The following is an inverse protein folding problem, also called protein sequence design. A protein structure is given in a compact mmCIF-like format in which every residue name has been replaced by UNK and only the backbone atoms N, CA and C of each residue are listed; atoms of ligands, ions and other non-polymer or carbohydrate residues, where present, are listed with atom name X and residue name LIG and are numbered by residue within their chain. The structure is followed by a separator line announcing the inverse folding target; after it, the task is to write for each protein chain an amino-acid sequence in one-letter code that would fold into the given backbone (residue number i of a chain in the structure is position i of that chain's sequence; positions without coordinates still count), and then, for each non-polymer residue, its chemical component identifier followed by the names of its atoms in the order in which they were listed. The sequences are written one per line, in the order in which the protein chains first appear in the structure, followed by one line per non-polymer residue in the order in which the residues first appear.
data_IF_095149554878
#
_entry.id   IF_095149554878
#
_cell.length_a   1.000
_cell.length_b   1.000
_cell.length_c   1.000
_cell.angle_alpha   90.00
_cell.angle_beta   90.00
_cell.angle_gamma   90.00
#
_symmetry.space_group_name_H-M   'P 1'
#
loop_
_entity.id
_entity.type
_entity.pdbx_description
1 polymer ?
#
# COMPACT_ATOMS: atom_id res chain seq x y z
N UNK A 1 16.74 -55.16 -18.13
CA UNK A 1 17.93 -54.23 -17.49
C UNK A 1 18.33 -53.33 -18.20
N UNK A 2 18.42 -52.02 -18.12
CA UNK A 2 18.79 -50.62 -18.99
C UNK A 2 17.86 -49.59 -19.08
N UNK A 3 18.52 -49.18 -18.24
CA UNK A 3 18.15 -47.76 -17.46
C UNK A 3 17.23 -46.67 -18.51
N UNK A 4 16.27 -46.33 -18.13
CA UNK A 4 15.75 -44.65 -18.57
C UNK A 4 16.86 -43.53 -17.68
N UNK A 5 17.02 -42.89 -18.89
CA UNK A 5 18.03 -41.96 -18.66
C UNK A 5 17.04 -40.92 -18.00
N UNK A 6 17.96 -40.17 -16.80
CA UNK A 6 17.51 -39.36 -16.30
C UNK A 6 16.98 -38.15 -17.39
N UNK A 7 15.52 -37.66 -16.90
CA UNK A 7 14.75 -36.18 -17.20
C UNK A 7 15.24 -35.31 -16.62
N UNK A 8 16.41 -34.64 -16.56
CA UNK A 8 16.53 -32.99 -15.82
C UNK A 8 15.57 -32.46 -15.70
N UNK A 9 14.50 -32.07 -14.67
CA UNK A 9 13.89 -31.13 -14.94
C UNK A 9 14.59 -29.98 -15.04
N UNK A 10 14.34 -29.25 -15.64
CA UNK A 10 14.99 -28.01 -15.77
C UNK A 10 13.98 -26.98 -15.14
N UNK A 11 13.82 -26.44 -13.63
CA UNK A 11 13.19 -25.40 -13.13
C UNK A 11 13.38 -23.94 -14.25
N UNK A 12 12.78 -24.08 -14.69
CA UNK A 12 12.47 -22.10 -15.40
C UNK A 12 12.27 -21.44 -14.54
N UNK A 13 13.22 -20.06 -14.72
CA UNK A 13 12.67 -19.32 -13.53
C UNK A 13 11.07 -18.48 -13.46
N UNK A 14 10.44 -19.12 -12.69
CA UNK A 14 9.35 -18.73 -12.93
C UNK A 14 9.23 -17.54 -12.08
N UNK A 15 9.60 -15.99 -12.56
CA UNK A 15 9.44 -15.25 -11.90
C UNK A 15 8.74 -15.10 -11.07
N UNK A 16 9.13 -14.28 -9.36
CA UNK A 16 7.78 -13.96 -8.39
C UNK A 16 7.24 -13.48 -8.65
N UNK A 17 5.56 -13.56 -8.92
CA UNK A 17 4.23 -12.53 -8.99
C UNK A 17 4.43 -11.27 -8.06
N UNK A 18 3.94 -10.46 -8.82
CA UNK A 18 3.89 -9.08 -8.11
C UNK A 18 3.05 -8.78 -7.02
N UNK A 19 2.40 -9.96 -6.14
CA UNK A 19 1.84 -10.26 -4.55
C UNK A 19 2.95 -10.52 -4.07
N UNK A 20 3.55 -11.48 -4.53
CA UNK A 20 4.59 -12.00 -3.82
C UNK A 20 5.53 -11.12 -3.19
N UNK A 21 6.11 -10.16 -4.52
CA UNK A 21 7.00 -9.35 -3.81
C UNK A 21 6.33 -7.79 -2.88
N UNK A 22 5.27 -7.50 -3.26
CA UNK A 22 4.77 -6.76 -2.42
C UNK A 22 4.53 -6.86 -1.06
N UNK A 23 4.13 -8.79 -0.50
CA UNK A 23 4.15 -9.10 0.46
C UNK A 23 5.73 -9.47 1.42
N UNK A 24 6.72 -9.25 0.15
CA UNK A 24 7.81 -9.49 0.52
C UNK A 24 8.66 -8.12 1.27
N UNK A 25 8.12 -7.03 0.55
CA UNK A 25 8.11 -5.60 0.64
C UNK A 25 7.49 -5.50 1.98
N UNK A 26 6.63 -5.61 2.43
CA UNK A 26 5.53 -5.30 3.43
C UNK A 26 6.33 -5.60 4.84
N UNK A 27 6.66 -7.36 4.77
CA UNK A 27 7.40 -8.00 5.76
C UNK A 27 8.80 -7.10 5.96
N UNK A 28 9.81 -7.20 4.80
CA UNK A 28 10.65 -6.66 5.03
C UNK A 28 10.81 -5.01 5.71
N UNK A 29 9.25 -3.91 5.81
CA UNK A 29 9.36 -2.86 6.28
C UNK A 29 9.07 -2.84 7.22
N UNK A 30 8.51 -4.07 8.08
CA UNK A 30 8.28 -4.76 9.13
C UNK A 30 9.30 -4.67 10.07
N UNK A 31 9.97 -5.60 9.61
CA UNK A 31 11.30 -6.15 10.22
C UNK A 31 12.18 -4.47 10.06
N UNK A 32 12.11 -3.86 9.44
CA UNK A 32 13.07 -2.50 9.34
C UNK A 32 12.29 -1.54 10.17
N UNK A 33 11.26 -1.47 10.04
CA UNK A 33 10.48 -0.69 11.31
C UNK A 33 10.48 -1.19 12.66
N UNK A 34 10.88 -2.51 12.91
CA UNK A 34 11.09 -2.94 14.09
C UNK A 34 12.24 -2.74 14.78
N UNK A 35 13.53 -3.03 14.22
CA UNK A 35 14.96 -3.01 13.89
C UNK A 35 14.90 -1.40 14.41
N UNK A 36 14.78 -0.40 13.47
CA UNK A 36 14.72 0.65 13.71
C UNK A 36 14.35 1.21 15.76
N UNK A 37 12.80 0.76 15.35
CA UNK A 37 12.53 1.25 16.95
C UNK A 37 13.22 0.74 18.40
N UNK A 38 13.66 -0.28 18.28
CA UNK A 38 14.43 -1.18 19.10
C UNK A 38 16.22 -0.37 19.25
N UNK A 39 16.54 0.12 18.09
CA UNK A 39 17.77 0.70 18.29
C UNK A 39 17.65 1.82 18.10
N UNK A 40 16.59 2.81 18.78
CA UNK A 40 16.06 4.28 19.27
C UNK A 40 16.19 3.76 20.78
N UNK A 41 15.77 2.56 20.67
CA UNK A 41 15.37 1.94 22.50
C UNK A 41 17.18 1.46 23.03
N UNK A 42 18.31 1.81 22.36
CA UNK A 42 19.27 1.32 22.78
C UNK A 42 19.41 -0.17 22.76
N UNK A 43 18.95 -1.15 21.84
CA UNK A 43 19.28 -2.54 21.43
C UNK A 43 19.89 -2.83 20.38
N UNK A 44 21.47 -2.41 20.68
CA UNK A 44 21.93 -2.64 19.43
C UNK A 44 21.96 -3.66 18.66
N UNK A 45 21.91 -4.90 19.18
CA UNK A 45 22.19 -6.51 18.17
C UNK A 45 20.67 -6.46 17.44
N UNK A 46 19.80 -5.18 16.91
CA UNK A 46 19.13 -5.15 15.83
C UNK A 46 19.97 -4.18 14.64
N UNK A 47 20.86 -4.00 14.90
CA UNK A 47 21.90 -3.22 13.51
C UNK A 47 22.16 -4.78 12.63
N UNK A 48 22.24 -5.73 13.33
CA UNK A 48 22.43 -6.89 12.01
C UNK A 48 21.36 -6.93 11.30
N UNK A 49 19.61 -7.24 11.62
CA UNK A 49 18.76 -7.22 10.85
C UNK A 49 18.24 -6.29 10.08
N UNK A 50 18.22 -5.43 11.01
CA UNK A 50 18.16 -3.57 10.02
C UNK A 50 19.20 -3.65 8.74
N UNK A 51 20.60 -3.45 8.55
CA UNK A 51 21.37 -3.72 7.43
C UNK A 51 21.07 -5.29 6.88
N UNK A 52 21.11 -6.47 7.40
CA UNK A 52 20.11 -7.27 6.11
C UNK A 52 19.08 -6.73 5.21
N UNK A 53 18.17 -6.40 5.95
CA UNK A 53 16.98 -5.61 5.32
C UNK A 53 17.31 -4.66 4.13
N UNK A 54 17.98 -3.59 4.70
CA UNK A 54 18.66 -2.51 3.99
C UNK A 54 19.69 -2.97 3.07
N UNK A 55 19.86 -4.23 3.08
CA UNK A 55 20.64 -5.00 1.51
C UNK A 55 20.16 -5.02 0.55
N UNK A 56 19.06 -6.21 1.53
CA UNK A 56 18.00 -6.70 0.70
C UNK A 56 16.74 -5.70 -0.05
N UNK A 57 17.12 -4.43 0.51
CA UNK A 57 15.59 -3.01 -0.24
C UNK A 57 16.51 -2.64 -1.21
N UNK A 58 17.71 -2.06 -0.69
CA UNK A 58 18.84 -1.11 -1.38
C UNK A 58 19.66 -1.39 -2.42
N UNK A 59 20.38 -2.75 -1.58
CA UNK A 59 21.77 -2.98 -2.23
C UNK A 59 22.04 -4.31 -2.82
N UNK A 60 20.94 -5.08 -2.81
CA UNK A 60 21.27 -6.78 -3.39
C UNK A 60 21.56 -6.93 -4.75
N UNK A 61 23.02 -7.73 -4.71
CA UNK A 61 23.42 -7.93 -6.32
C UNK A 61 22.77 -9.68 -6.70
N UNK A 62 22.27 -10.24 -5.61
CA UNK A 62 22.45 -11.60 -5.58
C UNK A 62 22.09 -12.34 -6.93
N UNK A 63 22.49 -11.53 -8.47
CA UNK A 63 22.36 -11.77 -9.84
C UNK A 63 22.67 -10.93 -10.76
N UNK A 64 24.07 -10.58 -10.27
CA UNK A 64 24.82 -10.04 -11.52
C UNK A 64 23.91 -8.43 -11.89
N UNK A 65 24.91 -7.78 -12.39
CA UNK A 65 24.52 -6.66 -13.44
C UNK A 65 22.82 -6.11 -13.07
N UNK A 66 22.24 -7.03 -13.13
CA UNK A 66 20.20 -6.68 -13.39
C UNK A 66 19.80 -7.11 -12.18
N UNK A 67 20.38 -6.84 -10.89
CA UNK A 67 19.80 -7.25 -9.68
C UNK A 67 19.16 -6.16 -9.17
N UNK A 68 18.12 -5.34 -9.01
CA UNK A 68 17.31 -4.73 -9.07
C UNK A 68 16.94 -5.10 -7.22
N UNK A 69 17.51 -4.07 -6.51
CA UNK A 69 16.85 -4.02 -5.05
C UNK A 69 15.26 -3.92 -5.04
N UNK A 70 15.08 -4.91 -3.61
CA UNK A 70 13.21 -4.47 -3.84
C UNK A 70 12.70 -3.59 -4.40
N UNK A 71 12.49 -2.48 -3.09
CA UNK A 71 12.20 -1.58 -3.12
C UNK A 71 12.32 -0.31 -4.30
N UNK A 72 13.36 -0.37 -4.92
CA UNK A 72 13.58 0.09 -5.87
C UNK A 72 12.88 -0.16 -7.54
N UNK A 73 12.88 -1.56 -7.34
CA UNK A 73 12.15 -2.44 -8.66
C UNK A 73 11.17 -2.75 -8.41
N UNK A 74 10.25 -2.27 -7.41
CA UNK A 74 8.92 -1.94 -7.73
C UNK A 74 8.57 -0.73 -7.35
N UNK A 75 9.16 0.31 -6.91
CA UNK A 75 9.06 1.75 -7.33
C UNK A 75 8.80 1.95 -9.23
N UNK A 76 10.32 1.63 -9.47
CA UNK A 76 10.43 1.31 -11.23
C UNK A 76 9.18 1.04 -11.83
N UNK A 77 8.78 -0.64 -11.57
CA UNK A 77 7.59 -1.03 -12.05
C UNK A 77 6.15 -0.45 -12.34
N UNK A 78 5.65 0.58 -10.89
CA UNK A 78 4.79 1.09 -10.41
C UNK A 78 5.59 2.83 -11.17
N UNK A 79 5.86 3.11 -11.66
CA UNK A 79 6.29 3.84 -12.31
C UNK A 79 6.45 5.48 -11.13
N UNK A 80 7.09 5.16 -10.40
CA UNK A 80 6.90 5.85 -8.83
C UNK A 80 8.28 6.38 -8.60
N UNK A 81 8.61 7.71 -8.99
CA UNK A 81 9.58 8.21 -8.35
C UNK A 81 9.79 8.61 -6.41
N UNK A 82 11.05 7.39 -6.24
CA UNK A 82 11.39 7.79 -4.83
C UNK A 82 12.50 9.19 -4.64
N UNK A 83 11.95 9.95 -4.10
CA UNK A 83 13.08 11.19 -3.36
C UNK A 83 13.66 11.56 -2.22
N UNK A 84 14.41 11.60 -2.06
CA UNK A 84 14.87 11.92 -0.59
C UNK A 84 15.83 13.26 -0.24
N UNK A 85 15.75 14.15 0.65
CA UNK A 85 16.78 15.19 0.54
C UNK A 85 17.64 15.11 1.72
N UNK A 86 18.78 15.23 1.29
CA UNK A 86 19.95 15.24 1.90
C UNK A 86 20.84 16.05 1.64
N UNK A 87 21.70 16.63 2.96
CA UNK A 87 22.59 17.76 2.90
C UNK A 87 23.86 17.63 1.87
N UNK A 88 24.27 18.63 1.35
CA UNK A 88 25.47 18.80 -0.07
C UNK A 88 26.54 17.91 0.91
N UNK A 89 27.31 17.21 -0.16
CA UNK A 89 28.82 16.64 0.19
C UNK A 89 29.90 17.85 0.37
N UNK A 90 30.18 17.82 1.86
CA UNK A 90 31.23 18.41 2.22
C UNK A 90 32.58 18.21 1.57
N UNK A 91 32.44 17.13 1.77
CA UNK A 91 34.15 16.12 1.09
C UNK A 91 34.52 17.19 0.22
N UNK A 92 34.40 17.84 -0.37
CA UNK A 92 35.40 18.40 -1.34
C UNK A 92 35.49 19.85 -1.04
N UNK A 93 35.32 20.71 0.13
CA UNK A 93 35.27 22.06 0.64
C UNK A 93 35.59 21.78 1.83
N UNK A 94 36.98 22.51 2.17
CA UNK A 94 37.85 23.30 3.38
C UNK A 94 37.63 22.56 4.16
N UNK A 95 37.99 21.18 4.57
CA UNK A 95 38.64 20.65 5.77
C UNK A 95 39.54 21.20 6.23
N UNK A 96 39.82 22.18 7.30
CA UNK A 96 40.89 22.66 7.67
C UNK A 96 42.37 21.39 7.67
N UNK A 97 43.50 21.64 7.42
CA UNK A 97 44.65 21.65 7.16
C UNK A 97 44.92 20.53 8.52
N UNK A 98 44.89 19.29 8.63
CA UNK A 98 45.46 18.40 9.58
C UNK A 98 44.65 16.85 8.88
N UNK A 99 45.24 15.65 9.43
CA UNK A 99 45.13 14.15 8.80
C UNK A 99 43.44 14.09 9.02
N UNK A 100 42.71 14.48 8.44
CA UNK A 100 40.88 13.91 9.01
C UNK A 100 40.71 12.64 9.32
N UNK A 101 40.73 11.79 10.62
CA UNK A 101 40.84 10.50 9.94
C UNK A 101 39.43 10.16 10.07
N UNK A 102 38.42 10.89 10.05
CA UNK A 102 37.08 10.36 10.22
C UNK A 102 36.19 11.08 9.92
N UNK A 103 35.53 11.14 8.82
CA UNK A 103 34.03 12.16 8.16
C UNK A 103 32.89 12.18 7.66
N UNK A 104 31.56 11.93 7.98
CA UNK A 104 30.84 11.78 7.78
C UNK A 104 29.70 13.05 7.13
N UNK A 105 29.41 13.11 5.64
CA UNK A 105 28.83 13.77 4.74
C UNK A 105 27.35 13.28 4.43
N UNK A 106 26.74 14.34 4.04
CA UNK A 106 24.92 13.84 3.27
C UNK A 106 24.02 13.76 4.47
N UNK A 107 24.02 14.36 5.63
CA UNK A 107 23.51 14.02 6.84
C UNK A 107 22.77 15.54 7.21
N UNK A 108 21.77 15.50 7.60
CA UNK A 108 20.69 14.67 7.80
C UNK A 108 20.00 14.53 6.54
N UNK A 109 19.28 13.00 6.36
CA UNK A 109 18.83 12.36 5.25
C UNK A 109 17.09 12.55 5.47
N UNK A 110 16.34 12.77 4.54
CA UNK A 110 14.95 13.44 5.28
C UNK A 110 14.05 13.02 4.19
N UNK A 111 12.97 12.23 3.97
CA UNK A 111 11.45 12.27 3.18
C UNK A 111 11.01 13.38 2.22
N UNK A 112 11.29 14.37 3.19
CA UNK A 112 10.35 15.76 2.97
C UNK A 112 11.80 16.66 3.56
N UNK A 113 11.95 17.58 2.53
CA UNK A 113 12.82 18.83 2.73
C UNK A 113 12.50 19.69 4.45
N UNK A 114 13.62 19.75 5.43
CA UNK A 114 13.72 20.03 6.73
C UNK A 114 14.20 21.03 6.42
N UNK A 115 15.59 20.96 6.02
CA UNK A 115 17.02 21.92 6.27
C UNK A 115 15.86 22.98 4.63
N UNK A 116 16.69 24.18 4.24
CA UNK A 116 17.01 24.96 3.40
C UNK A 116 18.25 24.53 2.70
N UNK A 117 19.06 23.83 2.99
CA UNK A 117 20.33 23.73 2.28
C UNK A 117 20.31 22.26 1.90
N UNK A 118 19.17 21.62 2.10
CA UNK A 118 19.22 20.10 1.88
C UNK A 118 18.57 20.10 -0.15
N UNK A 119 19.67 19.51 -0.79
CA UNK A 119 18.94 18.66 -2.10
C UNK A 119 19.06 17.76 -2.16
N UNK A 120 17.62 17.95 -3.29
CA UNK A 120 16.81 16.64 -3.41
C UNK A 120 17.51 15.68 -4.16
N UNK A 121 17.47 14.20 -3.99
CA UNK A 121 17.74 13.31 -4.33
C UNK A 121 17.49 12.33 -5.10
N UNK A 122 17.41 11.49 -6.26
CA UNK A 122 16.46 10.47 -7.01
C UNK A 122 17.11 9.13 -5.60
N UNK A 123 16.13 8.74 -4.85
CA UNK A 123 16.66 7.30 -4.06
C UNK A 123 17.49 6.12 -4.31
N UNK A 124 17.29 6.04 -5.94
CA UNK A 124 18.24 5.36 -6.84
C UNK A 124 19.22 5.82 -6.64
N UNK A 125 19.88 6.41 -6.93
CA UNK A 125 21.13 7.31 -6.76
C UNK A 125 22.02 7.05 -5.46
N UNK A 126 21.15 7.06 -4.42
CA UNK A 126 21.54 7.34 -3.09
C UNK A 126 22.00 6.12 -2.66
N UNK A 127 22.45 4.71 -2.98
CA UNK A 127 23.41 3.55 -2.17
C UNK A 127 24.61 4.03 -3.27
N UNK A 128 24.99 4.66 -4.24
CA UNK A 128 26.00 4.84 -4.40
C UNK A 128 26.58 6.56 -3.77
N UNK A 129 26.30 7.37 -2.89
CA UNK A 129 26.46 8.00 -2.83
C UNK A 129 27.33 8.18 -1.82
N UNK A 130 28.76 9.00 -1.42
CA UNK A 130 29.71 8.70 -1.10
C UNK A 130 29.30 9.47 0.60
N UNK A 131 29.47 8.83 1.57
CA UNK A 131 28.79 9.15 2.78
C UNK A 131 29.82 9.54 3.91
N UNK A 132 31.06 8.70 3.97
CA UNK A 132 31.71 8.17 4.80
C UNK A 132 33.51 8.72 4.22
N UNK A 133 34.20 9.44 4.92
CA UNK A 133 35.55 9.22 4.64
C UNK A 133 36.24 8.74 5.94
N UNK A 134 36.94 8.18 5.75
CA UNK A 134 37.97 6.95 6.45
C UNK A 134 39.64 7.61 6.46
N UNK A 135 40.41 8.35 7.05
CA UNK A 135 41.53 8.59 6.31
C UNK A 135 42.07 8.60 4.56
N UNK A 136 41.12 9.25 4.39
CA UNK A 136 41.12 9.82 2.56
C UNK A 136 40.05 9.18 2.05
N UNK A 137 39.93 7.76 2.77
CA UNK A 137 39.20 6.83 1.80
C UNK A 137 37.56 7.01 1.84
N UNK A 138 37.01 6.98 0.52
CA UNK A 138 35.60 7.81 0.67
C UNK A 138 34.64 6.31 0.30
N UNK A 139 33.79 6.24 1.20
CA UNK A 139 32.67 5.01 1.73
C UNK A 139 31.69 5.20 1.11
N UNK A 140 30.32 4.62 -0.29
CA UNK A 140 29.32 4.99 -0.31
C UNK A 140 28.01 4.23 0.65
N UNK A 141 27.37 4.62 0.88
CA UNK A 141 25.83 4.20 1.78
C UNK A 141 25.89 2.44 1.44
N UNK A 142 26.36 2.14 0.15
CA UNK A 142 26.07 0.59 0.01
C UNK A 142 27.05 0.06 0.83
N UNK A 143 28.33 0.18 0.37
CA UNK A 143 29.67 -0.34 1.16
C UNK A 143 29.36 -0.08 2.68
N UNK A 144 28.76 1.20 3.23
CA UNK A 144 28.33 1.05 5.02
C UNK A 144 27.71 0.11 4.63
N UNK A 145 26.05 0.05 4.41
CA UNK A 145 25.56 -1.59 4.67
C UNK A 145 26.16 -2.46 4.56
N UNK A 146 27.22 -2.57 3.58
CA UNK A 146 27.83 -4.38 2.98
C UNK A 146 28.55 -4.27 4.35
N UNK A 147 29.23 -3.82 5.42
CA UNK A 147 29.78 -3.94 5.92
C UNK A 147 29.30 -4.17 7.34
N UNK A 148 28.05 -4.00 7.89
CA UNK A 148 27.21 -4.14 8.96
C UNK A 148 26.46 -5.39 8.63
N UNK A 149 26.00 -5.50 7.57
CA UNK A 149 25.56 -7.01 6.75
C UNK A 149 26.10 -8.12 6.55
N UNK A 150 27.44 -8.37 6.09
CA UNK A 150 28.43 -9.29 5.87
C UNK A 150 28.95 -9.42 7.37
N UNK A 151 29.04 -9.08 8.44
CA UNK A 151 29.95 -9.47 9.37
C UNK A 151 29.25 -10.23 10.88
N UNK A 152 27.84 -9.71 11.32
CA UNK A 152 27.06 -10.36 12.17
C UNK A 152 25.82 -11.73 11.50
N UNK A 153 25.66 -12.01 10.10
CA UNK A 153 24.92 -12.80 9.95
C UNK A 153 25.63 -14.29 9.59
N UNK A 154 26.59 -14.49 9.64
CA UNK A 154 27.43 -16.13 9.45
C UNK A 154 28.24 -15.86 8.58
N UNK A 155 29.20 -16.00 8.28
CA UNK A 155 30.37 -16.65 7.02
C UNK A 155 30.63 -15.81 6.03
N UNK A 156 32.17 -15.55 5.82
CA UNK A 156 32.75 -14.54 5.05
C UNK A 156 32.78 -13.24 5.12
N UNK A 157 33.89 -12.89 5.56
CA UNK A 157 34.65 -11.46 5.97
C UNK A 157 34.31 -10.93 4.29
N UNK A 158 33.99 -10.03 4.44
CA UNK A 158 34.00 -9.04 2.82
C UNK A 158 35.69 -8.37 2.87
N UNK A 159 36.68 -9.10 1.90
CA UNK A 159 37.80 -7.97 1.33
C UNK A 159 37.67 -6.88 1.54
N UNK A 160 36.80 -5.88 1.21
CA UNK A 160 36.74 -4.46 1.41
C UNK A 160 36.73 -3.57 2.63
N UNK A 161 37.21 -4.75 3.64
CA UNK A 161 36.59 -3.83 5.18
C UNK A 161 37.81 -3.16 5.51
N UNK A 162 37.66 -1.97 5.86
CA UNK A 162 38.70 -1.08 6.48
C UNK A 162 39.22 -2.05 7.02
N UNK A 163 40.43 -1.79 7.64
CA UNK A 163 41.17 -2.81 8.62
C UNK A 163 40.91 -2.08 10.43
N UNK A 164 40.56 -0.96 10.27
CA UNK A 164 40.44 -0.22 11.71
C UNK A 164 38.69 -0.02 11.75
N UNK A 165 37.76 -0.71 11.10
CA UNK A 165 36.16 -0.57 11.04
C UNK A 165 35.86 -0.83 12.22
N UNK A 166 36.52 -1.84 13.18
CA UNK A 166 35.78 -1.73 14.40
C UNK A 166 36.00 -0.92 15.41
N UNK A 167 36.86 0.44 15.28
CA UNK A 167 37.05 1.14 15.89
C UNK A 167 35.91 1.94 15.41
N UNK A 168 35.53 2.45 14.30
CA UNK A 168 34.59 3.39 13.48
C UNK A 168 33.22 2.82 13.74
N UNK A 169 32.71 1.76 14.33
CA UNK A 169 31.70 1.20 14.42
C UNK A 169 30.41 1.91 15.35
N UNK A 170 31.02 2.34 16.42
CA UNK A 170 30.15 3.53 16.96
C UNK A 170 29.93 4.87 16.41
N UNK A 171 30.56 5.19 15.52
CA UNK A 171 30.21 6.27 14.91
C UNK A 171 29.07 6.25 13.64
N UNK A 172 29.19 5.07 13.03
CA UNK A 172 28.85 4.76 11.89
C UNK A 172 27.07 4.15 12.26
N UNK A 173 27.19 3.44 13.52
CA UNK A 173 25.27 3.10 13.94
C UNK A 173 24.47 4.49 13.53
N UNK A 174 24.77 5.64 13.87
CA UNK A 174 23.56 7.29 13.74
C UNK A 174 23.41 6.97 12.38
N UNK A 175 24.60 6.97 11.46
CA UNK A 175 23.86 7.16 10.13
C UNK A 175 22.98 6.01 9.47
N UNK A 176 23.66 5.10 9.62
CA UNK A 176 23.01 3.61 9.52
C UNK A 176 21.53 3.19 10.25
N UNK A 177 21.23 4.01 11.15
CA UNK A 177 19.65 4.35 11.78
C UNK A 177 18.90 4.98 10.73
N UNK A 178 19.73 6.28 10.64
CA UNK A 178 18.80 7.23 9.85
C UNK A 178 18.78 6.56 8.07
N UNK A 179 19.67 5.86 7.75
CA UNK A 179 19.50 5.27 6.36
C UNK A 179 18.23 4.32 6.19
N UNK A 180 18.16 3.42 7.46
CA UNK A 180 17.15 2.84 7.94
C UNK A 180 15.61 3.08 8.14
N UNK A 181 15.60 4.27 8.62
CA UNK A 181 14.25 5.00 8.57
C UNK A 181 14.17 5.89 7.83
N UNK A 182 15.05 6.58 6.43
CA UNK A 182 14.35 7.36 5.12
C UNK A 182 14.39 6.15 4.41
N UNK A 183 14.45 4.74 4.36
CA UNK A 183 14.38 3.42 3.54
C UNK A 183 12.98 3.10 4.06
N UNK A 184 12.50 3.18 5.34
CA UNK A 184 10.96 2.53 5.62
C UNK A 184 10.07 3.97 5.37
N UNK A 185 10.59 4.94 5.72
CA UNK A 185 9.12 6.22 5.14
C UNK A 185 9.48 6.07 3.66
N UNK A 186 9.84 5.92 2.64
CA UNK A 186 9.74 5.92 1.26
C UNK A 186 9.31 4.89 0.86
N UNK A 187 9.63 3.39 2.06
CA UNK A 187 8.80 2.61 1.60
C UNK A 187 7.39 2.29 2.03
N UNK A 188 6.94 3.07 2.79
CA UNK A 188 5.80 3.19 3.74
C UNK A 188 4.79 4.04 2.55
N UNK A 189 5.95 5.37 2.04
CA UNK A 189 4.77 6.17 1.57
C UNK A 189 4.52 5.24 0.17
N UNK A 190 5.33 4.48 -0.53
CA UNK A 190 5.05 3.80 -1.63
C UNK A 190 3.85 2.63 -1.67
N UNK A 191 3.72 2.06 -0.15
CA UNK A 191 2.93 0.92 -0.35
C UNK A 191 1.89 1.43 0.30
N UNK A 192 1.61 3.05 1.16
CA UNK A 192 0.48 3.31 0.90
C UNK A 192 -0.26 3.48 0.03
N UNK A 193 0.60 4.65 -1.16
CA UNK A 193 0.34 4.80 -2.36
C UNK A 193 -0.32 3.74 -3.53
N UNK A 194 -0.06 2.80 -3.12
CA UNK A 194 -0.87 1.64 -4.01
C UNK A 194 -1.85 0.98 -2.75
N UNK A 195 -2.06 1.27 -1.75
CA UNK A 195 -2.95 0.11 -0.84
C UNK A 195 -4.23 1.11 -0.18
N UNK A 196 -3.77 2.51 -0.39
CA UNK A 196 -4.72 3.07 0.74
C UNK A 196 -5.52 3.48 -0.57
N UNK A 197 -6.96 3.66 -0.12
CA UNK A 197 -8.42 3.72 -0.69
C UNK A 197 -9.34 4.45 -0.07
N UNK A 198 -10.26 5.37 -0.59
CA UNK A 198 -11.73 5.27 -0.65
C UNK A 198 -12.42 5.02 -1.51
N UNK A 199 -13.48 4.33 -1.02
CA UNK A 199 -14.66 3.97 -1.92
C UNK A 199 -16.41 4.90 -1.85
N UNK A 200 -16.76 5.80 -2.39
CA UNK A 200 -17.89 6.41 -2.83
C UNK A 200 -18.79 5.96 -2.66
N UNK A 201 -19.97 5.18 -2.30
CA UNK A 201 -21.30 4.98 -2.79
C UNK A 201 -22.34 6.10 -2.30
N UNK A 202 -23.32 6.39 -3.17
CA UNK A 202 -24.52 7.07 -2.93
C UNK A 202 -25.85 6.24 -3.67
N UNK A 203 -26.30 5.31 -2.14
CA UNK A 203 -27.52 4.12 -2.57
C UNK A 203 -29.05 4.76 -1.97
N UNK A 204 -29.56 4.08 -2.55
CA UNK A 204 -31.07 4.22 -2.26
C UNK A 204 -31.73 3.06 -2.26
N UNK A 205 -31.81 2.55 -0.89
CA UNK A 205 -32.35 1.07 -0.83
C UNK A 205 -34.01 0.99 -0.10
N UNK A 206 -35.11 0.99 -1.15
CA UNK A 206 -36.54 1.77 -1.06
C UNK A 206 -36.72 0.54 0.14
N UNK A 207 -36.52 -1.12 0.51
CA UNK A 207 -37.19 -2.36 0.76
C UNK A 207 -35.78 -2.88 1.07
N UNK A 208 -35.33 -3.33 2.22
CA UNK A 208 -34.30 -4.56 2.72
C UNK A 208 -34.31 -5.74 2.65
N UNK A 209 -33.65 -6.28 2.71
CA UNK A 209 -33.56 -7.45 1.69
C UNK A 209 -33.92 -9.05 2.44
N UNK A 210 -34.82 -9.76 1.88
CA UNK A 210 -35.12 -10.78 2.57
C UNK A 210 -34.11 -11.77 3.30
N UNK A 211 -33.03 -11.65 2.29
CA UNK A 211 -31.36 -12.59 2.67
C UNK A 211 -30.48 -11.58 2.50
N UNK A 212 -29.37 -12.01 2.73
CA UNK A 212 -28.28 -11.51 2.49
C UNK A 212 -27.64 -11.25 0.99
N UNK A 213 -27.62 -9.61 0.42
CA UNK A 213 -27.56 -9.37 -1.22
C UNK A 213 -26.28 -8.56 -0.93
N UNK A 214 -25.57 -8.80 -2.20
CA UNK A 214 -24.55 -7.95 -2.88
C UNK A 214 -24.82 -7.08 -3.33
N UNK A 215 -24.34 -5.74 -2.57
CA UNK A 215 -24.82 -4.08 -3.51
C UNK A 215 -23.58 -4.58 -4.65
N UNK A 216 -21.98 -4.39 -4.17
CA UNK A 216 -21.03 -4.30 -4.60
C UNK A 216 -19.85 -5.35 -4.61
N UNK A 217 -19.42 -5.95 -5.33
CA UNK A 217 -18.17 -7.18 -5.59
C UNK A 217 -17.16 -6.25 -6.53
N UNK A 218 -16.22 -6.83 -6.53
CA UNK A 218 -14.75 -6.19 -7.23
C UNK A 218 -13.46 -7.13 -6.85
N UNK A 219 -13.27 -8.16 -8.01
CA UNK A 219 -12.47 -9.07 -7.97
C UNK A 219 -11.12 -9.23 -8.39
N UNK A 220 -10.33 -8.92 -8.04
CA UNK A 220 -9.15 -8.62 -8.84
C UNK A 220 -9.01 -10.02 -9.89
N UNK A 221 -8.43 -9.43 -11.03
CA UNK A 221 -8.05 -10.28 -12.03
C UNK A 221 -7.15 -11.59 -11.65
N UNK A 222 -6.06 -10.84 -10.89
CA UNK A 222 -5.14 -11.88 -11.21
C UNK A 222 -4.92 -12.69 -9.85
N UNK A 223 -4.78 -12.05 -8.87
CA UNK A 223 -3.92 -12.38 -7.62
C UNK A 223 -5.30 -12.88 -6.54
N UNK A 224 -6.22 -13.37 -6.65
CA UNK A 224 -7.30 -13.33 -5.55
C UNK A 224 -8.20 -11.91 -4.75
N UNK A 225 -7.62 -11.08 -4.71
CA UNK A 225 -7.76 -9.74 -3.62
C UNK A 225 -9.14 -9.57 -4.10
N UNK A 226 -9.90 -9.39 -3.35
CA UNK A 226 -11.59 -8.88 -3.51
C UNK A 226 -12.28 -8.22 -2.29
N UNK A 227 -13.01 -7.24 -2.77
CA UNK A 227 -13.78 -6.52 -1.89
C UNK A 227 -14.73 -6.51 -2.27
N UNK A 228 -16.03 -6.62 -1.07
CA UNK A 228 -17.19 -6.81 -1.31
C UNK A 228 -18.35 -6.23 -0.36
N UNK A 229 -19.40 -5.52 -0.79
CA UNK A 229 -19.95 -4.59 -0.14
C UNK A 229 -21.37 -5.73 -0.05
N UNK A 230 -21.92 -5.63 1.30
CA UNK A 230 -23.07 -6.48 0.93
C UNK A 230 -24.11 -5.74 2.45
N UNK A 231 -25.54 -6.07 2.21
CA UNK A 231 -26.59 -5.72 3.05
C UNK A 231 -26.93 -6.85 3.42
N UNK A 232 -27.11 -7.06 4.91
CA UNK A 232 -28.11 -7.95 5.22
C UNK A 232 -29.57 -7.69 5.71
N UNK A 233 -30.80 -8.98 5.55
CA UNK A 233 -31.73 -8.56 6.09
C UNK A 233 -32.37 -7.44 7.55
N UNK A 234 -31.45 -7.25 8.15
CA UNK A 234 -31.76 -6.50 9.18
C UNK A 234 -31.34 -4.91 8.50
N UNK A 235 -30.95 -4.64 7.45
CA UNK A 235 -30.28 -3.37 6.99
C UNK A 235 -28.61 -3.20 7.59
N UNK A 236 -27.89 -4.16 8.33
CA UNK A 236 -26.48 -3.90 8.34
C UNK A 236 -26.10 -3.73 7.14
N UNK A 237 -24.84 -2.67 7.26
CA UNK A 237 -23.47 -3.29 6.22
C UNK A 237 -22.25 -4.30 6.60
N UNK A 238 -22.34 -5.21 5.69
CA UNK A 238 -21.20 -6.12 5.85
C UNK A 238 -19.69 -5.83 4.48
N UNK A 239 -19.08 -5.42 4.77
CA UNK A 239 -17.48 -5.33 4.17
C UNK A 239 -16.68 -6.34 4.30
N UNK A 240 -16.75 -7.38 3.54
CA UNK A 240 -15.57 -8.03 3.34
C UNK A 240 -14.45 -7.97 2.09
N UNK A 241 -13.27 -7.79 2.98
CA UNK A 241 -12.19 -7.83 2.10
C UNK A 241 -11.44 -8.78 1.91
N UNK A 242 -10.57 -9.34 1.22
CA UNK A 242 -9.41 -10.55 1.32
C UNK A 242 -8.35 -10.02 0.57
N UNK A 243 -7.12 -10.15 1.34
CA UNK A 243 -5.94 -9.40 0.85
C UNK A 243 -5.53 -10.02 -0.52
N UNK A 244 -4.06 -9.36 -0.58
CA UNK A 244 -3.45 -10.62 -1.88
C UNK A 244 -2.55 -12.00 -1.45
N UNK A 245 -2.43 -12.10 0.22
CA UNK A 245 -1.81 -13.29 0.89
C UNK A 245 -3.44 -14.43 0.76
N UNK A 246 -4.29 -13.94 0.66
CA UNK A 246 -5.70 -14.50 0.71
C UNK A 246 -6.36 -14.61 2.67
N UNK A 247 -5.81 -13.66 3.12
CA UNK A 247 -6.34 -13.45 4.32
C UNK A 247 -7.53 -12.61 3.78
N UNK A 248 -8.80 -13.23 4.76
CA UNK A 248 -10.15 -12.15 4.52
C UNK A 248 -10.24 -11.35 6.29
N UNK A 249 -10.71 -10.20 5.94
CA UNK A 249 -11.36 -9.43 7.37
C UNK A 249 -12.81 -9.55 6.43
N UNK A 250 -13.49 -9.17 7.72
CA UNK A 250 -15.15 -8.85 7.85
C UNK A 250 -15.56 -8.02 8.63
N UNK A 251 -15.87 -6.56 8.47
CA UNK A 251 -16.51 -5.56 8.97
C UNK A 251 -18.25 -5.42 8.93
N UNK A 252 -19.02 -5.47 10.39
CA UNK A 252 -20.43 -5.42 10.08
C UNK A 252 -20.95 -4.31 10.81
N UNK A 253 -21.27 -3.39 10.51
CA UNK A 253 -22.39 -2.77 10.98
C UNK A 253 -22.66 -3.16 12.78
N UNK A 254 -22.70 -2.65 13.72
CA UNK A 254 -23.42 -3.22 15.12
C UNK A 254 -24.50 -2.56 14.82
N UNK A 255 -25.28 -1.40 14.13
CA UNK A 255 -26.50 -1.08 14.45
C UNK A 255 -27.25 -1.08 13.06
N UNK A 256 -28.42 -1.30 13.26
CA UNK A 256 -29.50 -0.73 11.90
C UNK A 256 -29.01 0.37 11.62
N UNK A 257 -29.24 0.82 10.09
CA UNK A 257 -29.05 1.91 9.70
C UNK A 257 -29.79 1.92 8.94
N UNK A 258 -30.40 3.79 9.24
CA UNK A 258 -31.47 4.03 8.35
C UNK A 258 -31.31 4.39 6.57
N UNK A 259 -32.12 4.00 6.07
CA UNK A 259 -32.53 3.72 4.54
C UNK A 259 -33.50 4.31 4.10
N UNK A 260 -34.06 5.15 4.48
CA UNK A 260 -35.16 6.09 4.29
C UNK A 260 -35.10 7.11 2.81
N UNK A 261 -33.47 7.72 3.44
CA UNK A 261 -33.42 8.36 2.02
C UNK A 261 -31.82 8.16 1.12
N UNK A 262 -31.88 8.97 0.07
CA UNK A 262 -30.33 8.51 -0.65
C UNK A 262 -29.37 8.42 0.31
N UNK A 263 -28.38 7.55 0.84
CA UNK A 263 -27.48 6.74 1.69
C UNK A 263 -26.00 7.06 1.67
N UNK A 264 -25.37 7.96 1.85
CA UNK A 264 -23.89 8.26 1.60
C UNK A 264 -23.16 7.06 2.36
N UNK A 265 -22.40 6.05 1.70
CA UNK A 265 -21.18 5.72 2.35
C UNK A 265 -19.95 5.23 1.66
N UNK A 266 -19.17 5.33 2.90
CA UNK A 266 -17.66 5.57 2.40
C UNK A 266 -16.68 4.38 2.98
N UNK A 267 -16.43 3.61 2.29
CA UNK A 267 -15.43 2.54 3.05
C UNK A 267 -13.84 2.91 2.33
N UNK A 268 -13.01 3.25 3.58
CA UNK A 268 -12.04 3.63 4.05
C UNK A 268 -10.88 2.11 4.42
N UNK A 269 -9.74 2.43 3.42
CA UNK A 269 -8.55 1.27 4.33
C UNK A 269 -7.39 2.34 4.08
N UNK A 270 -6.44 1.93 4.82
CA UNK A 270 -5.30 2.82 5.49
C UNK A 270 -4.32 1.98 6.22
N UNK A 271 -3.06 1.48 5.16
CA UNK A 271 -2.26 1.62 6.03
C UNK A 271 -1.28 2.82 6.45
N UNK A 272 -1.73 2.37 7.73
CA UNK A 272 -0.25 3.52 8.24
C UNK A 272 0.76 3.72 8.59
N UNK A 273 1.26 5.06 9.35
CA UNK A 273 3.04 4.92 9.13
C UNK A 273 3.40 3.91 10.46
N UNK A 274 2.64 3.40 11.15
CA UNK A 274 3.26 1.80 11.65
C UNK A 274 2.70 1.13 11.29
N UNK A 275 2.73 0.53 9.71
CA UNK A 275 2.11 -0.51 8.60
C UNK A 275 0.95 -1.36 9.63
N UNK A 276 0.48 -0.81 10.35
CA UNK A 276 -1.17 -1.77 10.54
C UNK A 276 -2.10 -1.20 9.69
N UNK A 277 -2.92 -1.67 9.30
CA UNK A 277 -4.12 -1.40 8.53
C UNK A 277 -5.37 -1.36 9.03
N UNK A 278 -5.97 0.11 8.89
CA UNK A 278 -7.51 0.59 9.65
C UNK A 278 -8.54 0.52 8.29
N UNK A 279 -9.46 0.16 8.20
CA UNK A 279 -10.63 -0.11 7.84
C UNK A 279 -11.65 0.36 8.60
N UNK A 280 -12.45 1.24 7.77
CA UNK A 280 -13.58 1.88 7.90
C UNK A 280 -14.82 2.39 7.28
N UNK A 281 -16.24 1.70 7.86
CA UNK A 281 -17.51 1.98 7.12
C UNK A 281 -17.77 3.49 7.44
N UNK A 282 -17.99 4.51 6.81
CA UNK A 282 -18.98 6.07 7.05
C UNK A 282 -19.90 5.55 6.33
N UNK A 283 -21.35 5.87 7.56
CA UNK A 283 -22.71 6.15 6.81
C UNK A 283 -23.00 7.68 7.23
N UNK A 284 -23.14 8.29 6.20
CA UNK A 284 -23.46 9.45 6.33
C UNK A 284 -22.76 10.43 7.36
N UNK A 285 -21.39 10.16 6.76
CA UNK A 285 -20.29 11.12 7.34
C UNK A 285 -19.68 10.70 8.83
N UNK A 286 -20.68 9.43 9.85
CA UNK A 286 -20.47 9.14 10.78
C UNK A 286 -19.85 7.95 10.89
N UNK A 287 -18.64 7.65 11.58
CA UNK A 287 -18.04 5.80 11.36
C UNK A 287 -18.94 4.58 12.32
N UNK A 288 -19.27 3.71 11.37
CA UNK A 288 -20.47 3.16 12.00
C UNK A 288 -19.75 1.44 12.23
N UNK A 289 -18.51 1.23 11.82
CA UNK A 289 -17.77 -0.01 11.74
C UNK A 289 -16.72 0.55 11.42
N UNK A 290 -15.61 0.00 12.25
CA UNK A 290 -14.09 0.14 12.11
C UNK A 290 -13.36 -1.20 12.69
N UNK A 291 -11.98 -1.89 11.94
CA UNK A 291 -11.19 -2.89 12.09
C UNK A 291 -10.03 -2.14 12.17
N UNK A 292 -9.17 -2.51 13.10
CA UNK A 292 -7.28 -2.49 12.97
C UNK A 292 -6.83 -3.82 12.87
N UNK A 293 -6.78 -4.14 11.71
CA UNK A 293 -5.53 -4.94 11.03
C UNK A 293 -3.90 -5.01 11.66
N UNK A 294 -3.45 -5.61 12.27
CA UNK A 294 -1.56 -5.52 13.08
C UNK A 294 -0.60 -5.71 12.00
N UNK A 295 -1.30 -5.58 11.06
CA UNK A 295 -0.02 -5.86 9.54
C UNK A 295 -0.98 -4.95 8.41
N UNK A 296 0.54 -4.86 7.40
CA UNK A 296 0.02 -4.16 6.09
C UNK A 296 -1.16 -5.44 5.08
N UNK A 297 -2.04 -4.88 5.14
CA UNK A 297 -3.47 -5.42 4.69
C UNK A 297 -3.57 -4.83 2.94
N UNK A 298 -2.93 -5.53 2.08
CA UNK A 298 -2.40 -5.30 0.84
C UNK A 298 -3.76 -5.62 -0.12
N UNK A 299 -4.64 -4.47 -0.25
CA UNK A 299 -5.74 -4.43 -1.67
C UNK A 299 -5.43 -3.46 -2.26
N UNK A 300 -5.53 -4.00 -3.77
CA UNK A 300 -4.75 -2.68 -4.95
C UNK A 300 -5.74 -1.30 -4.88
N UNK A 301 -5.27 -0.33 -4.84
CA UNK A 301 -6.08 1.24 -5.04
C UNK A 301 -7.13 1.07 -6.35
N UNK A 302 -6.17 0.38 -7.45
CA UNK A 302 -6.62 0.61 -8.33
C UNK A 302 -8.04 -0.23 -9.14
N UNK A 303 -9.25 0.50 -8.87
CA UNK A 303 -10.41 -0.25 -9.20
C UNK A 303 -10.32 -0.83 -10.85
N UNK A 304 -9.29 0.10 -11.77
CA UNK A 304 -9.76 -1.03 -13.05
C UNK A 304 -9.01 -2.21 -13.57
N UNK A 305 -8.38 -2.53 -11.79
CA UNK A 305 -8.11 -3.91 -12.51
C UNK A 305 -8.80 -5.10 -11.81
N UNK A 306 -9.61 -4.45 -11.57
CA UNK A 306 -10.65 -5.47 -11.12
C UNK A 306 -11.90 -5.69 -11.76
N UNK A 307 -12.15 -7.04 -11.75
CA UNK A 307 -13.63 -7.36 -13.02
C UNK A 307 -14.73 -6.93 -11.34
N UNK A 308 -15.59 -5.91 -11.80
CA UNK A 308 -16.65 -5.04 -10.95
C UNK A 308 -18.09 -5.66 -11.23
N UNK A 309 -18.77 -6.31 -9.95
CA UNK A 309 -20.11 -6.42 -9.92
C UNK A 309 -20.71 -5.51 -9.18
N UNK A 310 -22.11 -4.90 -9.79
CA UNK A 310 -23.22 -4.29 -8.96
C UNK A 310 -24.95 -5.08 -8.49
N UNK A 311 -25.31 -5.33 -7.56
CA UNK A 311 -26.38 -5.97 -7.41
C UNK A 311 -26.06 -7.60 -7.68
N UNK A 312 -25.13 -8.03 -7.73
CA UNK A 312 -24.72 -9.54 -7.45
C UNK A 312 -23.06 -9.98 -7.30
N UNK A 313 -22.82 -10.96 -6.65
CA UNK A 313 -21.46 -11.26 -6.52
C UNK A 313 -20.54 -12.10 -7.68
N UNK A 314 -19.39 -11.58 -8.05
CA UNK A 314 -18.69 -12.52 -9.06
C UNK A 314 -18.91 -13.66 -9.41
N UNK A 315 -19.06 -14.36 -8.78
CA UNK A 315 -19.63 -15.63 -8.34
C UNK A 315 -20.81 -16.56 -7.96
N UNK A 316 -21.86 -15.67 -7.92
CA UNK A 316 -23.22 -15.77 -7.58
C UNK A 316 -24.18 -15.86 -8.64
N UNK A 317 -25.53 -16.33 -8.16
CA UNK A 317 -26.21 -16.09 -9.24
C UNK A 317 -27.32 -14.90 -9.17
N UNK A 318 -27.85 -14.47 -10.15
CA UNK A 318 -28.89 -13.07 -9.82
C UNK A 318 -29.64 -12.89 -8.89
N UNK A 319 -29.61 -11.87 -8.04
CA UNK A 319 -30.48 -11.70 -6.83
C UNK A 319 -31.95 -10.60 -7.07
N UNK A 320 -32.73 -11.66 -6.07
CA UNK A 320 -34.14 -11.23 -5.81
C UNK A 320 -34.14 -9.64 -5.17
N UNK A 321 -33.18 -8.67 -5.87
CA UNK A 321 -33.16 -7.47 -4.63
C UNK A 321 -32.98 -6.28 -5.78
N UNK A 322 -33.52 -5.10 -5.48
CA UNK A 322 -33.44 -3.88 -6.28
C UNK A 322 -33.21 -2.56 -5.20
N UNK A 323 -32.52 -2.41 -5.95
CA UNK A 323 -31.51 -1.10 -5.33
C UNK A 323 -31.18 -0.04 -6.23
N UNK A 324 -31.01 1.39 -5.79
CA UNK A 324 -30.74 2.93 -6.35
C UNK A 324 -29.06 2.61 -6.46
N UNK A 325 -28.58 2.94 -7.42
CA UNK A 325 -26.78 3.27 -6.97
C UNK A 325 -27.19 4.81 -8.14
N UNK A 326 -27.17 6.04 -7.35
CA UNK A 326 -26.71 7.36 -7.88
C UNK A 326 -24.97 7.34 -8.29
N UNK A 327 -24.31 7.12 -7.86
CA UNK A 327 -22.65 7.71 -7.58
C UNK A 327 -22.28 6.79 -7.46
N UNK A 328 -21.23 5.82 -7.96
CA UNK A 328 -19.73 5.35 -7.04
C UNK A 328 -18.87 6.13 -7.65
N UNK A 329 -17.69 6.26 -6.75
CA UNK A 329 -16.24 6.44 -7.05
C UNK A 329 -15.19 5.63 -6.06
N UNK A 330 -14.05 5.10 -6.43
CA UNK A 330 -13.06 4.95 -5.79
C UNK A 330 -11.79 5.75 -5.96
N UNK A 331 -11.27 6.30 -5.10
CA UNK A 331 -9.94 6.95 -4.87
C UNK A 331 -8.78 6.50 -4.50
N UNK A 332 -7.82 6.59 -4.75
CA UNK A 332 -6.32 6.50 -3.89
C UNK A 332 -6.48 7.60 -2.95
N UNK A 333 -6.46 7.29 -1.44
CA UNK A 333 -6.61 8.25 0.09
C UNK A 333 -5.73 9.32 -0.51
N UNK A 334 -6.69 10.25 -0.59
CA UNK A 334 -5.96 11.98 -0.84
C UNK A 334 -5.10 12.00 0.37
N UNK A 335 -3.83 12.66 0.21
CA UNK A 335 -2.86 12.97 1.14
C UNK A 335 -3.37 14.46 1.60
N UNK A 336 -4.15 15.17 0.85
CA UNK A 336 -4.76 16.38 1.52
C UNK A 336 -5.88 16.26 1.98
N UNK A 337 -6.29 17.59 2.98
CA UNK A 337 -7.81 17.19 3.88
C UNK A 337 -8.51 18.32 3.26
N UNK A 338 -7.89 19.31 2.41
CA UNK A 338 -9.06 20.55 1.40
C UNK A 338 -9.68 19.22 0.72
N UNK A 339 -9.08 18.93 -0.39
CA UNK A 339 -9.35 17.38 -1.12
C UNK A 339 -10.60 16.65 -0.52
N UNK A 340 -10.18 15.64 0.54
CA UNK A 340 -11.16 15.24 0.71
C UNK A 340 -12.35 16.14 1.30
N UNK A 341 -12.35 17.01 2.00
CA UNK A 341 -13.54 18.14 2.82
C UNK A 341 -14.08 18.03 1.25
N UNK A 342 -13.59 18.69 0.02
CA UNK A 342 -14.52 18.62 -1.45
C UNK A 342 -14.75 17.26 -1.80
N UNK A 343 -14.31 16.43 -1.49
CA UNK A 343 -14.69 14.97 -2.02
C UNK A 343 -16.32 14.85 -1.17
N UNK A 344 -16.46 14.73 -0.07
CA UNK A 344 -17.12 14.61 0.68
C UNK A 344 -18.18 15.88 1.18
N UNK A 345 -17.92 16.54 0.05
CA UNK A 345 -19.19 17.93 -0.07
C UNK A 345 -19.53 17.78 -1.53
N UNK A 346 -18.45 17.39 -1.95
CA UNK A 346 -19.87 17.11 -3.78
C UNK A 346 -20.41 15.64 -3.44
N UNK A 347 -20.20 14.42 -2.49
CA UNK A 347 -20.67 13.42 -2.58
C UNK A 347 -22.23 13.69 -2.18
N UNK A 348 -22.43 14.96 -0.93
CA UNK A 348 -23.13 15.25 -0.07
C UNK A 348 -24.09 16.36 -0.67
N UNK A 349 -23.32 16.87 -1.71
CA UNK A 349 -24.36 17.67 -2.64
C UNK A 349 -25.26 17.19 -3.90
N UNK A 350 -24.29 16.15 -4.23
CA UNK A 350 -25.10 15.42 -5.02
C UNK A 350 -26.11 14.64 -4.76
N UNK A 351 -25.91 13.95 -3.52
CA UNK A 351 -27.39 13.30 -2.42
C UNK A 351 -28.45 14.56 -2.15
N UNK A 352 -28.30 15.59 -2.03
CA UNK A 352 -29.09 16.41 -1.64
C UNK A 352 -29.99 16.85 -2.84
N UNK A 353 -29.14 17.44 -3.36
CA UNK A 353 -29.32 18.01 -5.00
C UNK A 353 -29.55 17.68 -6.13
N UNK A 354 -28.81 16.55 -6.55
CA UNK A 354 -28.78 15.91 -7.92
C UNK A 354 -28.94 14.50 -7.82
N UNK A 355 -29.89 13.44 -7.38
CA UNK A 355 -29.85 12.07 -7.20
C UNK A 355 -29.96 11.26 -8.20
N UNK A 356 -29.72 11.81 -9.48
CA UNK A 356 -30.01 11.04 -10.87
C UNK A 356 -29.22 9.79 -10.78
N UNK A 357 -29.57 8.72 -11.20
CA UNK A 357 -29.08 7.59 -11.47
C UNK A 357 -29.51 5.99 -11.93
N UNK A 358 -29.04 5.06 -11.30
CA UNK A 358 -29.11 4.11 -12.22
C UNK A 358 -30.23 3.12 -11.11
N UNK A 359 -31.48 2.31 -11.22
CA UNK A 359 -31.98 1.63 -10.59
C UNK A 359 -31.64 -0.04 -11.06
N UNK A 360 -31.26 -0.83 -10.06
CA UNK A 360 -30.98 -2.27 -10.44
C UNK A 360 -32.49 -3.05 -9.90
N UNK A 361 -33.23 -3.31 -10.74
CA UNK A 361 -34.48 -4.11 -10.30
C UNK A 361 -33.94 -5.33 -9.94
N UNK A 362 -34.91 -6.50 -9.82
CA UNK A 362 -35.13 -7.32 -9.38
C UNK A 362 -34.40 -8.73 -10.18
N UNK A 363 -33.68 -9.32 -10.00
CA UNK A 363 -33.09 -10.53 -11.19
C UNK A 363 -31.93 -9.81 -12.03
N UNK A 364 -31.44 -8.13 -12.30
CA UNK A 364 -30.98 -7.28 -13.10
C UNK A 364 -29.37 -7.21 -12.08
N UNK A 365 -28.47 -7.10 -12.81
CA UNK A 365 -27.25 -6.48 -12.21
C UNK A 365 -26.30 -5.59 -13.49
N UNK A 366 -24.88 -5.10 -13.05
CA UNK A 366 -24.49 -4.62 -13.40
C UNK A 366 -22.84 -5.24 -13.28
N UNK A 367 -22.02 -5.18 -14.60
CA UNK A 367 -20.94 -5.91 -14.31
C UNK A 367 -19.59 -4.81 -15.63
N UNK A 368 -17.98 -4.75 -14.71
CA UNK A 368 -17.37 -3.72 -15.89
C UNK A 368 -15.97 -5.00 -15.49
N UNK A 369 -15.65 -5.67 -16.85
CA UNK A 369 -14.44 -5.96 -16.74
C UNK A 369 -13.12 -5.28 -16.50
N UNK A 370 -11.74 -5.57 -15.86
CA UNK A 370 -11.22 -5.12 -15.72
C UNK A 370 -9.95 -4.52 -16.83
N UNK A 371 -9.73 -3.52 -16.79
CA UNK A 371 -9.50 -2.40 -18.20
C UNK A 371 -10.66 -1.78 -18.75
N UNK A 372 -11.56 -2.22 -18.42
CA UNK A 372 -12.97 -0.96 -19.09
C UNK A 372 -13.62 -0.28 -17.93
N UNK A 373 -13.89 0.41 -18.41
CA UNK A 373 -14.86 1.72 -17.37
C UNK A 373 -15.94 1.76 -17.83
N UNK A 374 -17.02 0.84 -18.92
CA UNK A 374 -18.16 1.04 -18.95
C UNK A 374 -18.83 -0.36 -18.52
N UNK A 375 -19.86 0.32 -17.55
CA UNK A 375 -20.98 -0.31 -17.12
C UNK A 375 -21.50 -1.22 -18.03
N UNK A 376 -21.28 -2.82 -18.27
CA UNK A 376 -22.70 -3.23 -19.09
C UNK A 376 -23.78 -3.73 -18.13
N UNK A 377 -24.95 -3.20 -18.14
CA UNK A 377 -26.64 -3.97 -17.89
C UNK A 377 -26.90 -5.05 -18.28
N UNK A 378 -27.61 -5.89 -17.10
CA UNK A 378 -27.83 -7.00 -17.71
C UNK A 378 -29.80 -7.12 -16.95
N UNK A 379 -30.23 -7.61 -17.76
CA UNK A 379 -31.45 -7.58 -17.01
C UNK A 379 -32.60 -6.52 -17.36
N UNK A 380 -33.01 -5.61 -16.33
CA UNK A 380 -34.31 -4.25 -16.00
C UNK A 380 -33.78 -3.58 -15.44
N UNK A 381 -32.95 -2.53 -16.48
CA UNK A 381 -32.27 -1.15 -15.36
C UNK A 381 -32.62 -0.47 -15.63
N UNK A 382 -32.85 0.44 -14.91
CA UNK A 382 -33.19 2.44 -15.31
C UNK A 382 -32.87 2.95 -14.85
N UNK A 383 -32.75 3.98 -15.70
CA UNK A 383 -31.88 5.33 -15.41
C UNK A 383 -33.15 6.20 -14.94
N UNK A 384 -33.00 6.75 -14.04
CA UNK A 384 -33.77 8.04 -13.39
C UNK A 384 -33.07 9.54 -12.98
N UNK A 385 -33.78 10.41 -13.42
CA UNK A 385 -33.20 12.10 -13.07
C UNK A 385 -33.20 11.88 -11.82
N UNK A 386 -34.02 10.81 -10.88
CA UNK A 386 -34.38 11.18 -9.41
C UNK A 386 -34.89 9.94 -9.01
N UNK A 387 -33.49 9.36 -7.91
CA UNK A 387 -33.83 7.89 -7.54
C UNK A 387 -34.53 8.39 -6.30
N UNK A 388 -34.74 8.83 -5.33
CA UNK A 388 -35.84 9.57 -4.46
C UNK A 388 -37.32 9.43 -4.57
N UNK A 389 -37.99 9.49 -5.92
CA UNK A 389 -39.43 9.30 -6.33
C UNK A 389 -38.97 7.59 -5.79
N UNK A 390 -37.82 6.88 -6.60
CA UNK A 390 -38.12 5.61 -6.44
C UNK A 390 -38.29 4.67 -4.74
N UNK A 391 -37.62 5.87 -3.82
CA UNK A 391 -37.99 5.17 -2.01
C UNK A 391 -39.05 5.84 -1.59
N UNK A 392 -39.57 6.25 -2.55
CA UNK A 392 -40.91 6.87 -1.86
C UNK A 392 -42.16 5.27 -2.73
N UNK A 393 -41.63 4.38 -4.22
CA UNK A 393 -42.52 3.59 -3.89
C UNK A 393 -42.40 2.52 -3.27
N UNK A 394 -41.33 2.41 -2.47
CA UNK A 394 -41.06 1.13 -1.55
C UNK A 394 -41.79 1.10 -0.11
N UNK A 395 -42.29 2.60 0.14
CA UNK A 395 -43.47 2.25 1.24
C UNK A 395 -44.31 2.37 1.51
N UNK A 396 -44.89 1.49 0.40
CA UNK A 396 -46.03 0.71 0.34
C UNK A 396 -46.61 -0.73 1.06
#
# INVERSE_FOLDING_TARGET
MGGEADKKWTYGEIGKSLGRQIIELSWSLQILRDSCNMLRNNRIYYFLPLSGQLRALLTDKSKGKDAHPLLLKLAEKFDKELKLYMMPDTSKSSLPVGEVTMHISGFPVSATRELPSQQQINFKEFPDKKIVCIRGHYYSVREVIGWFANKDGGSHFSPDRPSDFNEWITFLRNPLLQIGEIALQLGQGFLSSLANFEIHFLLAIPKLPNERVYLFDAIYSRDGMRISLLLDKLGKLELSMKDIEGVSIVLKTSEMLDWIEVCYVVISSQVNKDLVTEVKILFNGAIVAAEVVQKPFFVSSAIRDYNVFYNRAANGEEQLFEFGLCEMAMFSMLDDQISRANLYTYFNDKRVKSNDGIIYHALSYGDSPSGISDIRMHGKVTRTENVKEYLKRGKV
#
